data_IF_660943042484
#
_entry.id   IF_660943042484
#
_cell.length_a   1.000
_cell.length_b   1.000
_cell.length_c   1.000
_cell.angle_alpha   90.00
_cell.angle_beta   90.00
_cell.angle_gamma   90.00
#
_symmetry.space_group_name_H-M   'P 1'
#
loop_
_entity.id
_entity.type
_entity.pdbx_description
1 polymer ?
#
# COMPACT_ATOMS: atom_id res chain seq x y z
N UNK A 1 91.43 -4.81 -38.28
CA UNK A 1 90.44 -4.93 -39.13
C UNK A 1 89.54 -5.51 -38.22
N UNK A 2 88.82 -4.32 -36.81
CA UNK A 2 87.83 -4.96 -36.03
C UNK A 2 85.93 -5.22 -37.00
N UNK A 3 85.99 -6.26 -36.90
CA UNK A 3 84.42 -6.95 -37.18
C UNK A 3 83.38 -5.30 -37.68
N UNK A 4 82.55 -5.25 -38.65
CA UNK A 4 82.27 -4.36 -38.98
C UNK A 4 80.84 -5.23 -39.52
N UNK A 5 80.82 -6.25 -39.20
CA UNK A 5 79.85 -7.08 -39.84
C UNK A 5 78.44 -7.60 -39.24
N UNK A 6 78.29 -7.07 -37.96
CA UNK A 6 77.18 -7.36 -36.89
C UNK A 6 76.39 -5.87 -36.22
N UNK A 7 76.05 -4.90 -37.10
CA UNK A 7 74.99 -3.66 -36.74
C UNK A 7 73.88 -3.76 -37.25
N UNK A 8 73.88 -4.60 -38.69
CA UNK A 8 72.66 -4.59 -39.11
C UNK A 8 71.54 -5.58 -39.23
N UNK A 9 71.78 -6.22 -39.03
CA UNK A 9 71.07 -7.76 -37.85
C UNK A 9 69.60 -7.56 -37.51
N UNK A 10 69.34 -5.77 -36.68
CA UNK A 10 68.24 -5.85 -36.01
C UNK A 10 67.29 -5.27 -36.35
N UNK A 11 67.76 -4.29 -37.55
CA UNK A 11 66.47 -3.28 -38.11
C UNK A 11 65.59 -3.80 -38.83
N UNK A 12 64.10 -4.62 -38.08
CA UNK A 12 63.22 -4.80 -38.78
C UNK A 12 61.90 -3.39 -39.19
N UNK A 13 61.30 -3.68 -40.19
CA UNK A 13 60.64 -2.68 -40.57
C UNK A 13 59.19 -2.63 -39.47
N UNK A 14 59.15 -1.15 -39.01
CA UNK A 14 58.53 -1.02 -38.06
C UNK A 14 56.81 -0.30 -38.75
N UNK A 15 55.82 -1.26 -38.28
CA UNK A 15 54.32 -0.68 -38.94
C UNK A 15 54.33 0.77 -37.64
N UNK A 16 54.06 1.83 -38.28
CA UNK A 16 54.10 3.06 -37.95
C UNK A 16 52.47 3.52 -38.00
N UNK A 17 51.59 4.34 -36.78
CA UNK A 17 50.06 4.92 -37.19
C UNK A 17 50.41 5.67 -38.08
N UNK A 18 49.60 6.59 -38.90
CA UNK A 18 49.51 7.84 -39.33
C UNK A 18 49.29 8.63 -38.38
N UNK A 19 49.71 9.70 -38.94
CA UNK A 19 50.05 11.11 -38.14
C UNK A 19 48.76 12.10 -38.10
N UNK A 20 47.61 11.30 -38.77
CA UNK A 20 46.54 12.17 -39.09
C UNK A 20 45.27 11.65 -37.97
N UNK A 21 45.15 12.78 -37.60
CA UNK A 21 44.24 12.28 -36.29
C UNK A 21 42.44 12.02 -36.85
N UNK A 22 42.09 10.63 -36.18
CA UNK A 22 41.38 9.61 -36.85
C UNK A 22 41.55 9.14 -38.30
N UNK A 23 42.57 8.99 -38.92
CA UNK A 23 42.75 8.04 -39.58
C UNK A 23 43.44 6.58 -38.84
N UNK A 24 42.76 5.42 -39.03
CA UNK A 24 42.98 4.02 -38.99
C UNK A 24 44.62 3.64 -39.12
N UNK A 25 44.85 3.55 -40.44
CA UNK A 25 45.70 3.33 -41.32
C UNK A 25 46.75 3.20 -40.85
N UNK A 26 48.36 2.75 -41.45
CA UNK A 26 49.24 3.50 -40.90
C UNK A 26 50.53 2.97 -42.17
N UNK A 27 51.61 3.03 -42.39
CA UNK A 27 52.72 3.01 -42.92
C UNK A 27 53.84 2.01 -42.54
N UNK A 28 55.00 1.82 -43.42
CA UNK A 28 55.84 1.36 -42.82
C UNK A 28 57.55 2.06 -42.61
N UNK A 29 58.18 2.39 -41.87
CA UNK A 29 59.22 2.60 -41.38
C UNK A 29 60.21 2.03 -41.97
N UNK A 30 60.75 1.55 -43.10
CA UNK A 30 61.56 0.93 -43.77
C UNK A 30 63.00 0.37 -42.91
N UNK A 31 64.01 -0.28 -43.39
CA UNK A 31 65.39 -0.70 -42.61
C UNK A 31 66.26 0.47 -42.91
N UNK A 32 66.03 0.64 -44.05
CA UNK A 32 66.84 1.95 -45.00
C UNK A 32 66.43 3.29 -44.28
N UNK A 33 65.29 3.37 -44.52
CA UNK A 33 65.27 4.89 -43.40
C UNK A 33 65.49 5.17 -41.61
N UNK A 34 65.64 3.51 -41.33
CA UNK A 34 65.87 2.97 -39.75
C UNK A 34 67.51 3.93 -40.03
N UNK A 35 68.02 3.19 -40.98
CA UNK A 35 69.38 3.62 -41.03
C UNK A 35 69.96 5.09 -40.96
N UNK A 36 68.90 5.53 -42.09
CA UNK A 36 69.31 7.03 -42.40
C UNK A 36 69.43 7.92 -41.51
N UNK A 37 67.90 7.83 -40.31
CA UNK A 37 67.53 8.47 -39.62
C UNK A 37 68.78 8.35 -38.14
N UNK A 38 68.79 7.25 -38.25
CA UNK A 38 70.63 6.62 -37.06
C UNK A 38 71.68 7.58 -37.61
N UNK A 39 71.63 7.56 -38.68
CA UNK A 39 73.11 7.97 -39.53
C UNK A 39 73.39 10.00 -38.93
N UNK A 40 72.16 10.12 -39.19
CA UNK A 40 71.71 11.45 -38.82
C UNK A 40 71.32 12.13 -37.63
N UNK A 41 71.59 10.94 -36.51
CA UNK A 41 70.90 11.19 -35.37
C UNK A 41 70.30 10.95 -34.66
N UNK A 42 68.89 10.82 -35.68
CA UNK A 42 68.13 11.11 -34.89
C UNK A 42 67.42 9.70 -34.83
N UNK A 43 66.95 9.48 -33.85
CA UNK A 43 66.29 8.25 -33.25
C UNK A 43 64.71 8.50 -32.76
N UNK A 44 64.05 9.28 -33.28
CA UNK A 44 62.63 9.84 -33.13
C UNK A 44 62.05 9.24 -34.29
N UNK A 45 60.76 8.39 -34.41
CA UNK A 45 60.18 7.78 -35.54
C UNK A 45 59.34 9.10 -36.12
N UNK A 46 59.32 9.11 -36.93
CA UNK A 46 59.10 10.42 -38.11
C UNK A 46 57.81 10.23 -38.24
N UNK A 47 57.23 11.32 -37.75
CA UNK A 47 55.35 11.88 -38.11
C UNK A 47 55.09 11.64 -39.36
N UNK A 48 54.59 10.74 -40.09
CA UNK A 48 54.37 11.35 -41.49
C UNK A 48 52.57 10.79 -41.80
N UNK A 49 52.20 10.92 -42.61
CA UNK A 49 51.07 10.33 -43.14
C UNK A 49 51.28 8.95 -44.16
N UNK A 50 50.17 8.33 -44.13
CA UNK A 50 50.02 7.58 -44.84
C UNK A 50 49.83 7.29 -46.31
N UNK A 51 50.38 6.64 -47.18
CA UNK A 51 50.17 6.44 -48.66
C UNK A 51 48.35 7.01 -48.83
N UNK A 52 47.69 6.64 -47.91
CA UNK A 52 46.09 6.78 -48.44
C UNK A 52 45.71 8.26 -48.18
N UNK A 53 46.26 8.80 -47.15
CA UNK A 53 46.27 10.19 -46.61
C UNK A 53 47.02 11.43 -47.33
N UNK A 54 48.16 11.34 -47.51
CA UNK A 54 49.16 11.59 -48.27
C UNK A 54 48.72 11.52 -50.04
N UNK A 55 47.73 10.47 -50.55
CA UNK A 55 47.29 11.25 -51.88
C UNK A 55 46.03 11.71 -52.07
N UNK A 56 45.18 11.38 -50.84
CA UNK A 56 44.21 12.78 -50.65
C UNK A 56 44.46 14.07 -50.43
N UNK A 57 45.65 14.52 -49.55
CA UNK A 57 45.90 15.68 -49.27
C UNK A 57 46.67 16.40 -50.30
N UNK A 58 46.87 15.58 -51.16
CA UNK A 58 47.55 16.17 -52.71
C UNK A 58 46.42 16.92 -53.43
N UNK A 59 45.75 15.82 -53.68
CA UNK A 59 44.01 16.25 -54.58
C UNK A 59 43.20 17.43 -53.48
N UNK A 60 43.90 17.59 -51.98
CA UNK A 60 43.14 19.26 -51.58
C UNK A 60 43.81 20.59 -51.93
N UNK A 61 42.45 21.24 -52.10
CA UNK A 61 42.94 22.51 -51.81
C UNK A 61 42.68 23.97 -51.11
N UNK A 62 43.46 24.66 -50.86
CA UNK A 62 42.75 25.96 -49.92
C UNK A 62 41.80 26.32 -50.30
N UNK A 63 40.61 26.21 -49.44
CA UNK A 63 39.14 26.64 -50.01
C UNK A 63 39.38 27.86 -49.00
N UNK A 64 38.26 28.84 -49.49
CA UNK A 64 38.23 30.46 -48.58
C UNK A 64 36.59 30.15 -48.14
N UNK A 65 36.54 30.29 -47.20
CA UNK A 65 35.17 29.61 -45.89
C UNK A 65 34.66 31.04 -45.69
N UNK A 66 33.13 31.71 -46.16
CA UNK A 66 32.53 32.51 -44.91
C UNK A 66 32.98 32.71 -43.46
N UNK A 67 33.26 33.84 -42.81
CA UNK A 67 33.20 34.13 -41.62
C UNK A 67 31.50 33.80 -41.01
N UNK A 68 32.05 32.86 -39.36
CA UNK A 68 30.83 32.97 -38.95
C UNK A 68 30.32 34.05 -37.88
N UNK A 69 30.76 35.17 -37.95
CA UNK A 69 29.72 35.89 -37.38
C UNK A 69 29.06 36.61 -38.24
N UNK A 70 27.73 36.69 -37.77
CA UNK A 70 26.61 37.31 -38.72
C UNK A 70 26.84 39.28 -38.98
N UNK A 71 26.59 39.02 -40.13
CA UNK A 71 26.52 40.10 -40.73
C UNK A 71 28.03 40.60 -40.90
N UNK A 72 29.39 39.53 -40.99
CA UNK A 72 30.95 39.43 -41.27
C UNK A 72 30.71 39.04 -42.95
N UNK A 73 31.45 40.12 -43.43
CA UNK A 73 31.63 39.86 -45.05
C UNK A 73 32.77 39.48 -45.51
N UNK A 74 34.09 38.83 -44.12
CA UNK A 74 35.17 38.01 -44.54
C UNK A 74 35.57 37.00 -44.22
N UNK A 75 36.60 36.31 -45.47
CA UNK A 75 36.58 34.78 -45.08
C UNK A 75 38.14 34.44 -44.09
N UNK A 76 37.86 32.96 -44.32
CA UNK A 76 39.32 32.45 -43.30
C UNK A 76 39.36 31.29 -44.61
N UNK A 77 40.67 30.93 -44.08
CA UNK A 77 41.28 29.74 -44.95
C UNK A 77 40.95 28.37 -44.52
N UNK A 78 40.39 27.53 -45.20
CA UNK A 78 40.57 26.32 -44.95
C UNK A 78 41.70 25.62 -45.50
N UNK A 79 42.65 25.07 -44.89
CA UNK A 79 43.63 24.66 -45.22
C UNK A 79 43.48 23.51 -45.16
N UNK A 80 44.27 22.42 -46.45
CA UNK A 80 44.17 21.43 -46.81
C UNK A 80 44.75 19.99 -45.65
N UNK A 81 45.30 20.13 -44.27
CA UNK A 81 45.35 19.54 -43.38
C UNK A 81 44.00 19.56 -42.49
N UNK A 82 43.45 20.60 -42.04
CA UNK A 82 42.24 20.27 -40.90
C UNK A 82 41.13 19.75 -41.88
N UNK A 83 41.16 19.94 -43.46
CA UNK A 83 40.21 19.42 -44.18
C UNK A 83 40.42 17.86 -44.55
N UNK A 84 41.16 17.48 -44.77
CA UNK A 84 41.83 15.69 -44.39
C UNK A 84 41.04 15.18 -43.30
N UNK A 85 41.16 15.52 -42.03
CA UNK A 85 41.57 15.50 -40.67
C UNK A 85 39.99 15.60 -40.83
N UNK A 86 39.25 16.81 -41.05
CA UNK A 86 37.96 16.54 -40.61
C UNK A 86 37.03 15.26 -41.64
N UNK A 87 37.49 15.26 -42.86
CA UNK A 87 36.91 14.17 -43.80
C UNK A 87 37.57 13.02 -43.16
N UNK A 88 38.53 12.35 -42.50
CA UNK A 88 38.70 11.01 -41.97
C UNK A 88 37.96 10.69 -40.30
N UNK A 89 37.68 11.82 -40.14
CA UNK A 89 36.54 11.89 -38.67
C UNK A 89 35.08 12.19 -38.99
N UNK A 90 35.03 11.93 -40.80
CA UNK A 90 33.17 11.56 -41.23
C UNK A 90 32.95 13.07 -41.26
N UNK A 91 33.35 13.92 -41.30
CA UNK A 91 32.15 15.42 -40.96
C UNK A 91 32.44 15.75 -42.31
N UNK A 92 31.00 15.94 -42.89
CA UNK A 92 30.37 16.31 -44.31
C UNK A 92 30.39 18.06 -44.40
N UNK A 93 30.39 18.93 -43.04
CA UNK A 93 30.86 20.21 -43.18
C UNK A 93 31.53 20.59 -42.74
N UNK A 94 32.45 21.84 -42.94
CA UNK A 94 33.38 22.60 -42.62
C UNK A 94 33.41 23.08 -41.01
N UNK A 95 34.47 23.09 -40.39
CA UNK A 95 33.95 24.29 -39.54
C UNK A 95 33.52 25.22 -39.50
N UNK A 96 32.23 25.85 -38.92
CA UNK A 96 32.37 27.48 -38.50
C UNK A 96 33.42 27.99 -37.41
N UNK A 97 34.15 28.96 -38.33
CA UNK A 97 34.81 29.86 -37.70
C UNK A 97 35.07 31.24 -38.06
N UNK A 98 36.28 32.47 -37.41
CA UNK A 98 35.68 33.07 -37.75
C UNK A 98 37.01 33.81 -38.64
N UNK A 99 36.76 34.75 -39.19
CA UNK A 99 38.15 35.55 -40.23
C UNK A 99 39.19 35.82 -39.17
N UNK A 100 40.06 36.26 -39.41
CA UNK A 100 40.91 36.46 -38.67
C UNK A 100 40.94 37.75 -38.02
N UNK A 101 40.39 38.83 -39.00
CA UNK A 101 39.77 40.25 -38.37
C UNK A 101 39.09 39.93 -37.04
N UNK A 102 37.97 39.07 -37.62
CA UNK A 102 36.54 38.97 -35.85
C UNK A 102 37.47 38.03 -34.93
N UNK A 103 38.17 37.05 -35.47
CA UNK A 103 39.08 36.65 -33.94
C UNK A 103 40.10 37.23 -33.19
N UNK A 104 40.62 38.49 -34.13
CA UNK A 104 41.40 39.11 -33.53
C UNK A 104 40.69 40.44 -32.33
N UNK A 105 39.52 40.53 -33.05
CA UNK A 105 38.28 41.50 -32.31
C UNK A 105 37.71 40.64 -31.16
N UNK A 106 38.05 39.02 -31.04
CA UNK A 106 36.94 38.29 -30.31
C UNK A 106 38.23 38.00 -29.15
N UNK A 107 39.29 37.98 -29.34
CA UNK A 107 40.21 37.87 -28.70
C UNK A 107 40.66 39.18 -27.69
N UNK A 108 40.61 40.50 -28.02
CA UNK A 108 40.20 41.64 -27.62
C UNK A 108 39.25 42.16 -26.76
N UNK A 109 38.08 41.43 -26.94
CA UNK A 109 36.67 40.82 -26.12
C UNK A 109 37.05 40.12 -24.60
N UNK A 110 37.35 40.79 -23.39
CA UNK A 110 37.27 40.33 -22.21
C UNK A 110 36.32 39.47 -22.10
N UNK A 111 36.66 37.94 -21.76
CA UNK A 111 35.58 37.04 -20.86
C UNK A 111 34.65 37.91 -19.85
N UNK A 112 33.52 37.57 -19.53
CA UNK A 112 33.01 38.48 -18.77
C UNK A 112 32.61 37.24 -17.84
N UNK A 113 32.85 36.81 -16.42
CA UNK A 113 31.95 35.84 -15.93
C UNK A 113 30.48 36.03 -15.18
N UNK A 114 29.55 35.15 -15.26
CA UNK A 114 28.21 34.91 -15.34
C UNK A 114 28.00 34.10 -14.23
N UNK A 115 26.73 34.25 -13.34
CA UNK A 115 26.60 33.00 -12.66
C UNK A 115 25.85 31.96 -13.05
N UNK A 116 25.93 30.75 -12.86
CA UNK A 116 25.40 29.62 -13.33
C UNK A 116 24.02 29.60 -13.41
N UNK A 117 23.01 29.33 -14.12
CA UNK A 117 21.70 29.61 -14.52
C UNK A 117 21.00 28.75 -13.02
N UNK A 118 21.44 27.48 -12.79
CA UNK A 118 21.20 26.26 -11.97
C UNK A 118 20.63 27.05 -10.54
N UNK A 119 19.74 26.72 -10.07
CA UNK A 119 19.45 27.37 -8.75
C UNK A 119 20.65 26.73 -7.67
N UNK A 120 20.46 27.28 -6.30
CA UNK A 120 21.69 27.04 -5.81
C UNK A 120 23.10 26.75 -5.81
N UNK A 121 23.84 27.36 -7.38
CA UNK A 121 24.69 27.12 -8.23
C UNK A 121 25.16 28.70 -7.33
N UNK A 122 26.67 28.50 -6.77
CA UNK A 122 27.81 29.29 -6.36
C UNK A 122 29.21 29.56 -7.99
N UNK A 123 29.08 28.64 -8.51
CA UNK A 123 29.89 28.73 -9.53
C UNK A 123 29.55 29.48 -11.12
N UNK A 124 30.37 30.03 -11.35
CA UNK A 124 30.22 30.55 -12.38
C UNK A 124 31.03 30.46 -13.80
N UNK A 125 30.50 30.93 -15.37
CA UNK A 125 31.25 30.37 -16.62
C UNK A 125 31.23 31.66 -17.03
N UNK A 126 32.05 31.39 -17.65
CA UNK A 126 33.03 32.67 -18.49
C UNK A 126 32.09 32.68 -20.04
N UNK A 127 31.69 34.23 -20.34
CA UNK A 127 30.45 34.31 -21.22
C UNK A 127 32.00 34.87 -22.52
N UNK A 128 32.99 33.82 -23.40
CA UNK A 128 34.02 34.17 -24.08
C UNK A 128 33.78 35.81 -25.00
N UNK A 129 34.97 36.37 -25.24
CA UNK A 129 34.67 36.99 -26.56
C UNK A 129 34.28 36.42 -27.64
N UNK A 130 34.42 35.48 -27.79
CA UNK A 130 34.19 34.48 -29.57
C UNK A 130 32.61 34.61 -29.15
N UNK A 131 32.01 33.88 -27.95
CA UNK A 131 30.41 33.98 -27.46
C UNK A 131 29.88 35.41 -27.93
N UNK A 132 30.54 36.23 -27.08
CA UNK A 132 29.80 37.79 -27.14
C UNK A 132 29.69 38.22 -28.50
N UNK A 133 30.83 38.06 -29.10
CA UNK A 133 30.90 38.27 -31.12
C UNK A 133 29.79 37.98 -31.55
N UNK A 134 29.31 36.17 -31.71
CA UNK A 134 28.47 35.67 -31.64
C UNK A 134 26.93 35.73 -31.38
N UNK A 135 26.50 36.40 -30.32
CA UNK A 135 25.56 36.63 -29.77
C UNK A 135 24.92 38.12 -30.54
N UNK A 136 23.75 37.54 -30.95
CA UNK A 136 23.13 38.86 -31.95
C UNK A 136 22.39 39.73 -30.98
N UNK A 137 22.62 39.48 -29.29
CA UNK A 137 21.97 40.27 -28.14
C UNK A 137 23.12 40.65 -27.72
N UNK A 138 22.88 42.06 -26.63
CA UNK A 138 23.91 42.15 -26.12
C UNK A 138 23.72 41.74 -24.39
N UNK A 139 22.86 40.65 -24.05
CA UNK A 139 22.41 39.86 -23.02
C UNK A 139 23.10 38.73 -23.38
N UNK A 140 23.82 38.33 -22.06
CA UNK A 140 24.63 37.17 -22.04
C UNK A 140 23.23 35.68 -22.26
N UNK A 141 23.20 34.64 -22.31
CA UNK A 141 22.28 33.45 -22.54
C UNK A 141 22.47 32.84 -21.51
N UNK A 142 21.50 32.61 -20.48
CA UNK A 142 21.27 31.72 -19.51
C UNK A 142 22.03 30.18 -19.73
N UNK A 143 23.37 30.05 -18.97
CA UNK A 143 23.94 29.37 -19.59
C UNK A 143 24.26 28.17 -18.00
N UNK A 144 24.83 26.86 -17.78
CA UNK A 144 25.76 26.14 -16.99
C UNK A 144 26.53 25.87 -16.99
N UNK A 145 27.38 26.49 -15.64
CA UNK A 145 28.93 26.18 -15.52
C UNK A 145 29.49 24.93 -15.61
N UNK A 146 30.57 24.19 -16.28
CA UNK A 146 30.72 23.27 -16.57
C UNK A 146 30.90 21.89 -15.98
N UNK A 147 30.91 22.26 -14.51
CA UNK A 147 30.63 21.52 -13.37
C UNK A 147 28.76 21.07 -13.35
N UNK A 148 27.72 22.04 -13.59
CA UNK A 148 26.80 21.48 -13.83
C UNK A 148 26.17 20.82 -14.77
N UNK A 149 26.80 21.32 -16.05
CA UNK A 149 26.90 20.66 -17.86
C UNK A 149 27.22 19.63 -17.53
N UNK A 150 28.40 18.93 -17.00
CA UNK A 150 29.10 17.48 -16.92
C UNK A 150 27.89 16.55 -15.89
N UNK A 151 27.64 17.13 -14.54
CA UNK A 151 27.10 16.54 -13.81
C UNK A 151 25.39 15.75 -14.48
N UNK A 152 24.29 17.34 -15.56
CA UNK A 152 23.63 17.23 -15.95
C UNK A 152 23.61 16.09 -17.39
N UNK A 153 24.38 15.99 -17.92
CA UNK A 153 25.00 15.22 -18.98
C UNK A 153 24.96 13.81 -18.71
N UNK A 154 25.87 13.22 -17.11
CA UNK A 154 25.45 12.20 -16.85
C UNK A 154 24.29 11.59 -15.80
N UNK A 155 23.31 12.49 -16.03
CA UNK A 155 22.19 12.24 -15.10
C UNK A 155 21.22 12.01 -16.25
N UNK A 156 19.97 11.45 -16.53
CA UNK A 156 19.45 10.42 -17.18
C UNK A 156 17.58 10.85 -16.55
N UNK A 157 16.64 10.80 -17.67
CA UNK A 157 15.41 11.46 -16.80
C UNK A 157 14.57 10.08 -16.12
N UNK A 158 14.27 10.37 -15.16
CA UNK A 158 12.98 9.35 -14.54
C UNK A 158 12.34 9.37 -14.51
N UNK A 159 11.30 8.08 -14.62
CA UNK A 159 9.83 8.14 -14.14
C UNK A 159 9.73 7.60 -12.60
N UNK A 160 9.30 8.34 -11.70
CA UNK A 160 9.00 8.46 -10.45
C UNK A 160 7.78 8.06 -10.15
N UNK A 161 7.79 6.53 -9.25
CA UNK A 161 5.75 6.36 -8.94
C UNK A 161 5.21 7.61 -7.89
N UNK A 162 3.79 7.90 -8.35
CA UNK A 162 2.73 8.87 -7.94
C UNK A 162 2.93 8.37 -6.65
N UNK A 163 2.71 9.95 -6.00
CA UNK A 163 2.48 9.69 -3.99
C UNK A 163 1.42 9.20 -3.53
N UNK A 164 0.83 8.55 -4.42
CA UNK A 164 -1.09 8.19 -4.48
C UNK A 164 -0.57 6.44 -3.95
N UNK A 165 -0.89 6.09 -2.80
CA UNK A 165 -0.24 4.39 -2.83
C UNK A 165 -1.03 3.39 -3.61
N UNK A 166 -2.25 3.83 -4.24
CA UNK A 166 -3.42 2.58 -4.96
C UNK A 166 -3.18 3.55 -6.43
N UNK A 167 -1.86 4.46 -6.89
CA UNK A 167 -2.13 4.69 -8.40
C UNK A 167 -0.45 4.03 -8.81
N UNK A 168 -1.05 3.63 -9.81
CA UNK A 168 0.18 3.01 -10.65
C UNK A 168 0.82 3.69 -11.49
N UNK A 169 0.58 5.06 -11.99
CA UNK A 169 0.99 6.29 -12.82
C UNK A 169 2.43 6.64 -12.33
N UNK A 170 3.39 6.98 -13.28
CA UNK A 170 4.68 7.81 -12.75
C UNK A 170 4.45 9.29 -13.19
N UNK A 171 5.49 10.16 -13.06
CA UNK A 171 5.91 11.43 -13.07
C UNK A 171 7.14 11.09 -13.46
N UNK A 172 7.55 12.47 -14.82
CA UNK A 172 8.80 12.41 -14.87
C UNK A 172 9.89 13.18 -14.33
N UNK A 173 10.79 12.75 -13.73
CA UNK A 173 12.01 13.74 -12.55
C UNK A 173 13.24 14.24 -13.64
N UNK A 174 12.57 15.04 -13.94
CA UNK A 174 13.49 15.74 -15.22
C UNK A 174 15.15 16.21 -14.60
N UNK A 175 16.12 15.85 -15.22
CA UNK A 175 17.84 15.96 -15.09
C UNK A 175 18.07 17.12 -14.46
N UNK A 176 17.39 18.13 -14.57
CA UNK A 176 17.52 19.82 -14.28
C UNK A 176 17.30 18.92 -12.77
N UNK A 177 15.63 19.02 -12.37
CA UNK A 177 15.16 18.44 -11.15
C UNK A 177 15.92 18.06 -10.26
N UNK A 178 16.67 17.32 -11.08
CA UNK A 178 17.59 15.84 -10.11
C UNK A 178 18.46 16.67 -9.57
N UNK A 179 19.22 17.64 -10.29
CA UNK A 179 21.05 18.41 -10.21
C UNK A 179 19.79 19.28 -9.24
N UNK A 180 19.44 19.98 -8.80
CA UNK A 180 18.55 20.53 -7.88
C UNK A 180 18.37 19.98 -7.16
N UNK A 181 17.91 19.19 -7.00
CA UNK A 181 17.51 18.46 -5.54
C UNK A 181 18.96 18.28 -5.08
N UNK A 182 20.14 17.22 -5.87
CA UNK A 182 21.51 16.98 -5.10
C UNK A 182 21.99 17.97 -4.84
N UNK A 183 22.18 19.76 -5.22
CA UNK A 183 22.59 20.81 -4.97
C UNK A 183 21.86 21.08 -3.24
N UNK A 184 20.73 21.32 -3.85
CA UNK A 184 19.89 20.95 -2.48
C UNK A 184 20.24 20.33 -1.19
N UNK A 185 21.21 18.90 -0.98
CA UNK A 185 21.24 17.88 -0.50
C UNK A 185 20.55 16.94 -0.68
N UNK A 186 19.41 16.81 -1.45
CA UNK A 186 18.35 15.69 -1.25
C UNK A 186 18.72 14.65 -2.83
N UNK A 187 18.59 13.63 -2.05
CA UNK A 187 18.56 12.33 -2.84
C UNK A 187 17.55 11.55 -3.57
N UNK A 188 16.80 11.96 -2.73
CA UNK A 188 14.99 11.25 -2.83
C UNK A 188 14.39 12.23 -3.85
N UNK A 189 13.31 11.76 -5.19
CA UNK A 189 12.65 12.40 -5.41
C UNK A 189 11.52 12.81 -4.75
N UNK A 190 11.35 14.30 -4.69
CA UNK A 190 10.19 15.12 -4.30
C UNK A 190 8.81 14.08 -4.41
N UNK A 191 7.77 13.64 -3.02
CA UNK A 191 6.46 13.32 -3.52
C UNK A 191 5.84 14.07 -4.31
N UNK A 192 5.55 13.45 -5.44
CA UNK A 192 4.65 14.58 -6.64
C UNK A 192 3.03 13.56 -6.70
N UNK A 193 2.14 13.62 -7.37
CA UNK A 193 1.16 13.11 -7.88
C UNK A 193 1.67 12.89 -9.49
N UNK A 194 1.29 12.29 -10.26
CA UNK A 194 1.30 12.24 -11.94
C UNK A 194 -0.13 13.20 -12.47
N UNK A 195 0.39 13.31 -13.48
CA UNK A 195 -0.67 14.78 -13.90
C UNK A 195 -2.26 14.27 -13.55
N UNK A 196 -2.55 12.68 -13.98
CA UNK A 196 -4.48 12.49 -14.25
C UNK A 196 -4.34 12.58 -12.56
N UNK A 197 -3.49 12.08 -11.54
CA UNK A 197 -3.59 12.28 -10.08
C UNK A 197 -3.83 14.35 -9.41
N UNK A 198 -2.98 14.65 -10.34
CA UNK A 198 -2.84 16.39 -9.99
C UNK A 198 -4.31 16.78 -10.69
N UNK A 199 -4.85 16.33 -11.81
CA UNK A 199 -5.58 16.84 -12.45
C UNK A 199 -7.31 16.15 -11.80
N UNK A 200 -7.00 15.20 -10.92
CA UNK A 200 -7.91 14.76 -9.97
C UNK A 200 -8.44 15.43 -8.89
N UNK A 201 -7.02 15.78 -8.12
CA UNK A 201 -6.72 16.51 -6.67
C UNK A 201 -7.49 18.08 -6.75
N UNK A 202 -7.51 18.46 -8.22
CA UNK A 202 -7.67 20.12 -8.52
C UNK A 202 -8.96 20.51 -7.92
N UNK A 203 -9.94 19.60 -8.73
CA UNK A 203 -11.03 19.63 -8.14
C UNK A 203 -11.99 18.73 -6.71
N UNK A 204 -11.34 18.67 -6.16
CA UNK A 204 -11.71 17.57 -5.00
C UNK A 204 -11.34 19.42 -3.78
N UNK A 205 -12.02 19.24 -2.76
CA UNK A 205 -12.04 20.03 -1.78
C UNK A 205 -12.55 19.15 -0.28
N UNK A 206 -12.13 19.50 0.56
CA UNK A 206 -11.96 19.34 1.79
C UNK A 206 -13.83 19.35 2.31
N UNK A 207 -14.22 17.92 2.87
CA UNK A 207 -15.78 18.03 3.06
C UNK A 207 -15.60 17.26 4.06
N UNK A 208 -16.89 17.73 5.16
CA UNK A 208 -17.18 17.41 6.23
C UNK A 208 -18.60 16.46 5.76
N UNK A 209 -18.41 15.01 6.66
CA UNK A 209 -19.04 13.86 6.28
C UNK A 209 -19.75 13.40 7.80
N UNK A 210 -20.85 13.12 7.97
CA UNK A 210 -21.58 12.80 8.94
C UNK A 210 -21.00 11.64 9.49
N UNK A 211 -20.31 11.27 11.07
CA UNK A 211 -20.30 10.36 11.45
C UNK A 211 -20.81 8.91 11.43
N UNK A 212 -20.63 7.53 11.21
CA UNK A 212 -21.22 6.98 11.02
C UNK A 212 -21.97 6.16 12.20
N UNK A 213 -22.14 6.55 13.39
CA UNK A 213 -22.82 6.30 13.79
C UNK A 213 -24.28 6.99 13.97
N UNK A 214 -25.18 6.54 13.87
CA UNK A 214 -26.67 6.99 13.85
C UNK A 214 -27.11 7.97 15.28
N UNK A 215 -26.42 8.21 15.99
CA UNK A 215 -27.22 8.81 17.17
C UNK A 215 -26.01 9.81 17.07
N UNK A 216 -25.32 10.28 16.47
CA UNK A 216 -23.80 11.38 16.46
C UNK A 216 -23.89 12.08 15.51
N UNK A 217 -24.17 13.80 15.66
CA UNK A 217 -24.04 14.52 15.65
C UNK A 217 -22.68 15.08 14.81
N UNK A 218 -21.91 14.44 15.34
CA UNK A 218 -20.32 14.47 14.82
C UNK A 218 -20.17 14.64 13.32
N UNK A 219 -19.40 15.27 12.83
CA UNK A 219 -18.80 15.42 11.71
C UNK A 219 -16.96 14.81 11.62
N UNK A 220 -16.90 13.90 10.67
CA UNK A 220 -15.07 14.35 10.54
C UNK A 220 -14.71 14.81 9.23
N UNK A 221 -13.80 15.12 8.90
CA UNK A 221 -13.14 15.82 7.84
C UNK A 221 -12.62 14.81 6.48
N UNK A 222 -13.21 14.27 5.74
CA UNK A 222 -12.46 13.70 4.70
C UNK A 222 -11.84 14.46 3.81
N UNK A 223 -10.56 14.90 4.10
CA UNK A 223 -9.69 15.35 3.30
C UNK A 223 -9.56 15.37 1.90
N UNK A 224 -8.93 16.05 0.55
CA UNK A 224 -8.96 16.05 -0.55
C UNK A 224 -8.49 14.59 -0.86
N UNK A 225 -6.99 14.86 -0.20
CA UNK A 225 -5.95 13.48 -0.29
C UNK A 225 -7.02 12.33 -0.09
N UNK A 226 -7.30 11.96 1.14
CA UNK A 226 -8.38 10.75 1.31
C UNK A 226 -9.25 10.47 0.27
N UNK A 227 -9.92 11.56 -0.40
CA UNK A 227 -10.68 11.43 -1.61
C UNK A 227 -10.22 11.02 -2.30
N UNK A 228 -9.13 11.87 -3.21
CA UNK A 228 -8.21 10.86 -4.73
C UNK A 228 -7.99 9.52 -3.93
N UNK A 229 -7.40 8.87 -3.14
CA UNK A 229 -6.65 7.87 -2.80
C UNK A 229 -7.71 6.63 -2.54
N UNK A 230 -9.39 6.89 -2.51
CA UNK A 230 -10.57 6.50 -2.76
C UNK A 230 -11.06 6.22 -3.87
N UNK A 231 -11.02 7.48 -4.71
CA UNK A 231 -11.34 7.44 -6.26
C UNK A 231 -10.34 6.73 -6.57
N UNK A 232 -8.86 6.64 -6.74
CA UNK A 232 -8.04 5.98 -7.54
C UNK A 232 -7.83 4.43 -6.73
N UNK A 233 -8.14 3.78 -5.76
CA UNK A 233 -8.40 2.86 -5.43
C UNK A 233 -9.66 1.86 -5.63
N UNK A 234 -10.86 2.74 -5.78
CA UNK A 234 -12.17 1.97 -5.36
C UNK A 234 -12.91 2.46 -6.77
N UNK A 235 -12.65 3.80 -7.47
CA UNK A 235 -13.19 4.08 -8.49
C UNK A 235 -14.51 5.37 -7.89
N UNK A 236 -14.51 5.39 -6.56
CA UNK A 236 -16.18 5.83 -5.79
C UNK A 236 -15.47 7.12 -5.07
N UNK A 237 -16.97 7.92 -5.52
CA UNK A 237 -16.75 9.09 -5.01
C UNK A 237 -17.60 9.37 -3.16
N UNK A 238 -18.07 8.27 -2.87
CA UNK A 238 -18.93 7.91 -1.71
C UNK A 238 -17.77 8.26 -0.60
N UNK A 239 -17.94 8.69 0.72
CA UNK A 239 -17.16 8.90 2.10
C UNK A 239 -17.12 7.29 2.20
N UNK A 240 -16.23 6.70 3.24
CA UNK A 240 -15.84 5.49 3.46
C UNK A 240 -16.58 5.61 5.00
N UNK A 241 -17.47 4.82 5.73
CA UNK A 241 -17.99 4.70 6.87
C UNK A 241 -16.77 5.07 8.19
N UNK A 242 -16.88 6.15 8.31
CA UNK A 242 -15.86 6.13 9.70
C UNK A 242 -16.68 7.49 10.76
N UNK A 243 -15.87 7.03 11.44
CA UNK A 243 -16.42 7.77 13.14
C UNK A 243 -15.71 8.80 12.78
N UNK A 244 -16.55 10.07 13.88
CA UNK A 244 -15.98 11.23 14.24
C UNK A 244 -15.10 10.95 15.25
N UNK A 245 -13.85 12.31 14.98
CA UNK A 245 -12.81 12.19 16.24
C UNK A 245 -13.45 11.67 17.90
N UNK A 246 -14.20 12.60 18.33
CA UNK A 246 -15.19 12.24 19.35
C UNK A 246 -15.42 10.68 19.49
N UNK A 247 -15.91 9.98 18.42
CA UNK A 247 -16.45 8.74 18.92
C UNK A 247 -14.99 7.84 18.26
N UNK A 248 -14.02 8.17 18.16
CA UNK A 248 -13.07 7.43 17.80
C UNK A 248 -12.28 7.46 19.16
N UNK A 249 -12.25 8.73 19.59
CA UNK A 249 -11.47 8.64 20.93
C UNK A 249 -12.07 7.77 22.25
N UNK A 250 -13.57 8.48 22.32
CA UNK A 250 -14.57 7.27 22.71
C UNK A 250 -14.40 5.61 23.06
N UNK A 251 -13.87 5.26 21.76
CA UNK A 251 -13.91 4.28 21.52
C UNK A 251 -12.42 3.35 21.95
N UNK A 252 -11.69 4.37 21.71
CA UNK A 252 -9.95 4.08 22.09
C UNK A 252 -9.76 4.07 23.58
N UNK A 253 -10.83 4.64 24.84
CA UNK A 253 -10.64 4.98 25.97
C UNK A 253 -11.78 3.73 26.79
N UNK A 254 -12.44 3.34 25.62
CA UNK A 254 -13.40 2.40 26.04
C UNK A 254 -12.51 1.04 26.54
N UNK A 255 -12.71 0.36 27.30
CA UNK A 255 -11.93 -0.90 28.20
C UNK A 255 -12.91 -2.35 27.97
N UNK A 256 -12.45 -3.40 28.23
CA UNK A 256 -13.02 -4.36 27.85
C UNK A 256 -14.08 -4.71 29.53
N UNK A 257 -15.23 -4.78 29.61
CA UNK A 257 -15.82 -5.06 30.76
C UNK A 257 -16.21 -6.23 31.12
N UNK A 258 -15.77 -7.08 32.59
CA UNK A 258 -16.53 -8.34 32.92
C UNK A 258 -17.24 -8.13 33.91
N UNK A 259 -18.60 -8.60 33.20
CA UNK A 259 -20.15 -8.95 33.70
C UNK A 259 -20.75 -10.20 34.16
N UNK A 260 -21.55 -10.63 35.52
CA UNK A 260 -21.68 -11.77 35.83
C UNK A 260 -22.11 -12.82 34.65
N UNK A 261 -22.02 -14.23 34.99
CA UNK A 261 -22.63 -15.04 34.11
C UNK A 261 -24.24 -14.89 34.46
N UNK A 262 -25.09 -14.73 33.73
CA UNK A 262 -26.72 -14.91 33.49
C UNK A 262 -26.98 -16.24 34.56
N UNK A 263 -26.26 -17.56 34.58
CA UNK A 263 -27.22 -18.37 34.72
C UNK A 263 -26.87 -18.70 36.86
N UNK A 264 -28.25 -18.51 37.22
CA UNK A 264 -28.47 -18.15 39.08
C UNK A 264 -27.22 -19.16 39.12
N UNK A 265 -25.77 -19.13 40.30
CA UNK A 265 -25.31 -19.37 41.35
C UNK A 265 -24.13 -19.60 40.01
N UNK A 266 -23.62 -19.32 39.15
CA UNK A 266 -22.55 -19.39 38.44
C UNK A 266 -21.92 -18.05 38.62
N UNK A 267 -20.57 -18.39 39.52
CA UNK A 267 -19.56 -16.96 39.90
C UNK A 267 -18.55 -16.47 38.54
N UNK A 268 -18.39 -17.63 37.88
CA UNK A 268 -18.05 -16.89 36.49
C UNK A 268 -18.47 -15.35 36.01
N UNK A 269 -17.72 -14.96 35.37
CA UNK A 269 -17.89 -13.85 34.13
C UNK A 269 -17.58 -13.98 32.99
N UNK A 270 -18.58 -13.20 32.36
CA UNK A 270 -18.04 -13.03 30.84
C UNK A 270 -17.44 -11.92 30.23
N UNK A 271 -16.82 -11.58 29.28
CA UNK A 271 -16.35 -10.12 29.09
C UNK A 271 -17.12 -9.55 27.94
N UNK A 272 -17.30 -8.64 27.96
CA UNK A 272 -17.96 -7.38 26.90
C UNK A 272 -16.64 -6.65 26.08
N UNK A 273 -16.35 -7.35 24.97
CA UNK A 273 -15.29 -6.39 23.89
C UNK A 273 -15.88 -4.90 24.41
N UNK A 274 -14.70 -3.97 24.21
CA UNK A 274 -14.53 -2.76 24.14
C UNK A 274 -15.37 -1.69 22.99
N UNK A 275 -15.91 -2.52 21.85
CA UNK A 275 -16.30 -2.22 20.67
C UNK A 275 -18.01 -2.28 21.38
N UNK A 276 -18.46 -3.71 21.98
CA UNK A 276 -19.97 -3.78 21.88
C UNK A 276 -20.02 -2.80 23.63
N UNK A 277 -19.31 -2.30 24.41
CA UNK A 277 -19.15 -1.52 25.31
C UNK A 277 -19.61 0.00 25.03
N UNK A 278 -19.07 0.62 24.02
CA UNK A 278 -19.11 1.78 23.27
C UNK A 278 -20.60 1.93 22.52
N UNK A 279 -20.43 0.60 21.47
CA UNK A 279 -22.20 0.38 21.00
C UNK A 279 -22.78 0.40 21.88
N UNK A 280 -22.94 0.32 23.57
CA UNK A 280 -23.71 0.14 24.13
C UNK A 280 -23.59 1.62 24.73
N UNK A 281 -22.78 2.20 25.11
CA UNK A 281 -23.41 3.64 25.99
C UNK A 281 -23.70 4.50 25.03
N UNK A 282 -23.69 4.70 23.43
CA UNK A 282 -24.21 5.20 22.78
C UNK A 282 -25.64 4.95 21.92
N UNK A 283 -25.98 3.64 22.06
CA UNK A 283 -27.39 3.53 22.07
C UNK A 283 -28.49 3.47 23.19
N UNK A 284 -27.80 3.54 24.53
CA UNK A 284 -28.12 3.44 26.57
C UNK A 284 -28.58 2.29 26.46
N UNK A 285 -28.29 0.77 25.71
CA UNK A 285 -29.13 -0.38 25.79
C UNK A 285 -29.08 -1.01 26.83
N UNK A 286 -29.39 -1.25 27.72
CA UNK A 286 -29.46 -2.52 28.60
C UNK A 286 -27.98 -4.07 28.63
N UNK A 287 -27.15 -3.56 29.47
CA UNK A 287 -26.00 -5.00 29.37
C UNK A 287 -26.71 -6.15 29.03
N UNK A 288 -26.37 -6.76 28.07
CA UNK A 288 -26.91 -8.13 27.45
C UNK A 288 -26.65 -9.02 28.60
N UNK A 289 -27.61 -10.09 28.83
CA UNK A 289 -27.20 -11.31 29.94
C UNK A 289 -26.91 -12.18 28.81
N UNK A 290 -25.76 -12.62 29.48
CA UNK A 290 -25.23 -13.75 28.33
C UNK A 290 -23.93 -14.87 29.37
N UNK A 291 -23.97 -16.04 28.95
CA UNK A 291 -23.47 -17.00 29.69
C UNK A 291 -21.67 -16.60 29.84
N UNK A 292 -20.86 -16.98 30.82
CA UNK A 292 -19.54 -16.77 30.74
C UNK A 292 -19.19 -18.48 30.14
N UNK A 293 -17.62 -17.85 29.13
CA UNK A 293 -17.52 -19.27 28.43
C UNK A 293 -17.42 -20.63 29.03
N UNK A 294 -17.37 -20.46 30.45
CA UNK A 294 -17.47 -22.22 30.74
C UNK A 294 -18.99 -22.36 30.68
N UNK A 295 -19.83 -21.68 31.07
CA UNK A 295 -21.05 -21.76 30.66
C UNK A 295 -22.01 -22.39 29.10
N UNK A 296 -20.74 -21.54 28.48
CA UNK A 296 -21.50 -21.37 27.08
C UNK A 296 -20.62 -22.79 26.70
N UNK A 297 -19.65 -23.51 27.21
CA UNK A 297 -18.84 -24.39 26.27
C UNK A 297 -19.91 -25.69 27.23
N UNK A 298 -19.98 -25.50 28.16
CA UNK A 298 -20.75 -27.05 29.02
C UNK A 298 -22.48 -26.78 28.45
N UNK A 299 -22.85 -25.73 27.77
CA UNK A 299 -23.99 -25.35 27.50
C UNK A 299 -23.80 -26.32 26.18
N UNK A 300 -23.34 -26.15 25.22
CA UNK A 300 -22.74 -26.71 23.88
C UNK A 300 -22.77 -28.22 23.83
N UNK A 301 -22.37 -29.02 24.75
CA UNK A 301 -22.08 -30.46 25.35
C UNK A 301 -23.33 -31.39 25.99
N UNK A 302 -24.37 -30.28 26.67
CA UNK A 302 -25.44 -30.94 27.04
C UNK A 302 -26.79 -30.70 25.75
N UNK A 303 -26.63 -32.09 25.68
CA UNK A 303 -27.89 -32.46 25.09
C UNK A 303 -29.24 -32.65 25.62
N UNK A 304 -30.72 -32.10 25.56
CA UNK A 304 -31.49 -32.26 25.93
C UNK A 304 -32.25 -33.65 26.69
N UNK A 305 -32.69 -34.12 27.51
CA UNK A 305 -32.20 -35.34 28.31
C UNK A 305 -33.85 -35.90 28.64
N UNK A 306 -34.62 -36.92 28.04
CA UNK A 306 -35.46 -38.09 27.75
C UNK A 306 -35.64 -38.21 29.30
N UNK A 307 -36.76 -37.77 30.63
CA UNK A 307 -36.53 -38.72 31.64
C UNK A 307 -38.37 -39.06 31.96
N UNK A 308 -37.96 -40.09 32.25
CA UNK A 308 -39.38 -40.78 32.87
C UNK A 308 -40.27 -40.31 33.57
N UNK A 309 -41.74 -40.16 33.36
CA UNK A 309 -42.67 -39.44 34.23
C UNK A 309 -42.47 -39.34 35.57
N UNK A 310 -42.83 -38.05 36.76
CA UNK A 310 -42.50 -38.81 38.08
C UNK A 310 -43.46 -39.91 38.86
N UNK A 311 -44.45 -40.33 38.34
CA UNK A 311 -45.74 -41.44 38.05
C UNK A 311 -45.41 -42.48 37.48
N UNK A 312 -43.74 -42.40 37.00
CA UNK A 312 -43.50 -44.24 36.21
C UNK A 312 -44.20 -45.16 37.22
N UNK A 313 -43.66 -44.80 38.29
CA UNK A 313 -44.09 -45.75 39.36
C UNK A 313 -45.60 -46.53 39.70
N UNK A 314 -46.47 -45.73 39.28
CA UNK A 314 -47.98 -46.00 38.52
C UNK A 314 -48.24 -46.16 37.38
N UNK A 315 -47.55 -46.73 36.32
CA UNK A 315 -47.21 -47.16 35.39
C UNK A 315 -47.36 -46.08 34.02
N UNK A 316 -46.98 -45.06 34.50
CA UNK A 316 -46.89 -43.80 33.21
C UNK A 316 -45.61 -43.86 32.55
N UNK A 317 -45.61 -44.21 31.26
CA UNK A 317 -44.85 -44.48 30.39
C UNK A 317 -44.12 -43.21 29.88
N UNK A 318 -45.06 -42.21 30.14
CA UNK A 318 -44.64 -40.74 29.49
C UNK A 318 -43.42 -40.45 29.98
N UNK A 319 -42.99 -39.75 29.04
CA UNK A 319 -42.00 -38.68 29.18
C UNK A 319 -41.67 -37.46 28.99
N UNK A 320 -40.77 -36.74 29.80
CA UNK A 320 -41.06 -35.36 29.91
C UNK A 320 -39.10 -34.48 29.45
N UNK A 321 -39.06 -33.86 28.72
CA UNK A 321 -37.91 -33.23 28.25
C UNK A 321 -37.39 -31.88 29.28
N UNK A 322 -36.06 -32.80 29.82
CA UNK A 322 -35.71 -31.76 30.36
C UNK A 322 -34.43 -30.90 30.14
N UNK A 323 -34.70 -29.82 29.77
CA UNK A 323 -33.95 -29.12 28.74
C UNK A 323 -32.50 -28.55 29.41
N UNK A 324 -31.55 -28.51 28.10
CA UNK A 324 -30.61 -28.79 28.67
C UNK A 324 -29.66 -27.42 29.46
N UNK A 325 -30.32 -26.06 29.17
CA UNK A 325 -30.12 -24.82 30.07
C UNK A 325 -30.56 -25.31 31.46
N UNK A 326 -32.00 -26.33 32.14
CA UNK A 326 -32.57 -25.81 32.88
C UNK A 326 -31.65 -27.21 33.50
N UNK A 327 -30.97 -28.32 32.88
CA UNK A 327 -29.92 -28.81 33.71
C UNK A 327 -28.45 -27.89 33.95
N UNK A 328 -28.46 -27.34 33.15
CA UNK A 328 -27.07 -26.58 33.41
C UNK A 328 -27.45 -25.74 34.89
N UNK A 329 -28.49 -24.80 34.93
CA UNK A 329 -28.70 -24.28 35.75
C UNK A 329 -28.75 -24.74 37.40
N UNK A 330 -29.43 -26.15 36.94
CA UNK A 330 -29.22 -27.65 38.02
C UNK A 330 -27.70 -27.93 38.96
N UNK A 331 -27.12 -27.84 37.89
CA UNK A 331 -25.28 -28.58 38.04
C UNK A 331 -24.79 -27.17 38.84
N UNK A 332 -24.71 -25.55 38.08
CA UNK A 332 -24.50 -25.15 38.74
C UNK A 332 -25.43 -24.27 39.98
N UNK A 333 -26.47 -24.57 40.28
CA UNK A 333 -27.29 -24.12 41.41
C UNK A 333 -27.05 -24.72 42.83
N UNK A 334 -25.46 -25.48 43.05
CA UNK A 334 -24.93 -26.10 44.19
C UNK A 334 -26.00 -27.07 45.31
N UNK A 335 -27.25 -27.29 45.07
CA UNK A 335 -27.77 -27.91 45.31
C UNK A 335 -28.39 -29.82 45.01
N UNK A 336 -27.55 -30.62 45.19
CA UNK A 336 -27.68 -31.93 44.23
C UNK A 336 -29.05 -31.77 43.34
N UNK A 337 -28.20 -31.33 42.79
CA UNK A 337 -29.48 -31.30 41.17
C UNK A 337 -30.00 -32.44 40.55
N UNK A 338 -30.38 -33.22 41.68
CA UNK A 338 -30.91 -34.87 40.43
C UNK A 338 -31.71 -33.92 39.47
N UNK A 339 -32.69 -34.91 38.00
CA UNK A 339 -33.35 -34.64 37.69
C UNK A 339 -34.52 -34.59 38.38
N UNK A 340 -35.13 -33.32 37.84
CA UNK A 340 -36.60 -32.92 38.30
C UNK A 340 -37.35 -33.77 38.22
N UNK A 341 -38.19 -34.30 39.61
CA UNK A 341 -39.56 -35.19 39.59
C UNK A 341 -40.40 -34.46 38.82
N UNK A 342 -40.44 -34.41 37.56
CA UNK A 342 -41.96 -33.69 36.93
C UNK A 342 -42.85 -34.58 36.15
N UNK A 343 -43.88 -34.39 36.19
CA UNK A 343 -45.29 -35.02 35.19
C UNK A 343 -44.66 -34.92 34.11
N UNK A 344 -45.32 -35.92 32.97
CA UNK A 344 -45.33 -35.37 31.64
C UNK A 344 -46.19 -34.99 31.38
N UNK A 345 -46.18 -33.99 29.92
CA UNK A 345 -47.06 -33.16 29.76
C UNK A 345 -48.45 -34.01 29.47
N UNK A 346 -49.02 -35.23 29.65
CA UNK A 346 -49.75 -36.24 29.67
C UNK A 346 -50.76 -36.07 31.27
N UNK A 347 -49.67 -36.39 32.18
CA UNK A 347 -49.83 -36.22 33.68
C UNK A 347 -50.29 -34.89 34.18
N UNK A 348 -49.54 -33.88 33.36
CA UNK A 348 -49.75 -32.61 33.74
C UNK A 348 -51.15 -32.02 33.63
N UNK A 349 -51.53 -32.19 32.37
CA UNK A 349 -52.90 -32.21 31.67
C UNK A 349 -53.75 -32.91 32.58
N UNK A 350 -53.75 -34.04 32.99
CA UNK A 350 -54.51 -34.85 33.72
C UNK A 350 -54.47 -33.76 35.06
N UNK A 351 -53.42 -33.56 35.82
CA UNK A 351 -53.78 -32.60 36.89
C UNK A 351 -54.28 -31.84 37.02
N UNK A 352 -54.33 -30.78 36.22
CA UNK A 352 -55.08 -29.14 35.72
C UNK A 352 -56.74 -29.74 35.43
N UNK A 353 -56.70 -30.65 34.67
CA UNK A 353 -58.20 -30.72 34.59
C UNK A 353 -58.57 -31.24 35.61
N UNK A 354 -58.01 -32.49 36.41
CA UNK A 354 -58.48 -32.36 37.60
C UNK A 354 -58.59 -31.34 38.75
N UNK A 355 -57.66 -30.81 38.68
CA UNK A 355 -57.50 -29.95 40.18
C UNK A 355 -59.21 -29.00 40.02
N UNK A 356 -59.71 -28.61 38.92
CA UNK A 356 -60.87 -28.36 39.24
C UNK A 356 -62.06 -29.59 39.62
N UNK A 357 -62.09 -30.88 39.28
CA UNK A 357 -62.61 -31.61 40.19
C UNK A 357 -62.16 -32.77 41.28
N UNK A 358 -61.30 -32.04 42.64
CA UNK A 358 -60.33 -32.50 42.84
C UNK A 358 -60.89 -33.24 44.22
N UNK A 359 -62.52 -32.73 44.21
CA UNK A 359 -63.15 -32.80 45.72
C UNK A 359 -64.45 -34.00 45.40
N UNK A 360 -64.19 -34.84 45.83
CA UNK A 360 -65.31 -36.23 45.87
C UNK A 360 -66.88 -35.40 46.25
N UNK A 361 -67.91 -35.24 45.61
CA UNK A 361 -68.83 -35.12 46.44
C UNK A 361 -69.90 -36.15 46.13
N UNK A 362 -70.98 -36.29 47.19
CA UNK A 362 -72.25 -37.29 46.96
C UNK A 362 -72.67 -37.31 45.59
N UNK A 363 -72.89 -38.65 44.96
CA UNK A 363 -73.81 -38.52 43.60
C UNK A 363 -75.10 -38.02 44.20
N UNK A 364 -75.77 -38.55 45.32
CA UNK A 364 -77.11 -38.63 45.52
C UNK A 364 -77.87 -36.94 46.11
N UNK A 365 -76.67 -36.10 47.23
CA UNK A 365 -76.85 -34.67 47.55
C UNK A 365 -75.86 -33.77 47.10
N UNK A 366 -75.20 -34.29 46.46
CA UNK A 366 -73.89 -33.28 45.96
C UNK A 366 -72.98 -32.59 47.28
N UNK A 367 -73.16 -33.54 48.42
CA UNK A 367 -72.10 -32.64 49.90
C UNK A 367 -70.81 -34.00 49.42
N UNK A 368 -69.92 -32.37 49.79
CA UNK A 368 -68.22 -33.03 49.72
C UNK A 368 -68.51 -34.34 50.80
N UNK A 369 -67.34 -34.69 50.36
CA UNK A 369 -67.13 -36.23 50.88
C UNK A 369 -65.58 -36.37 51.16
N UNK A 370 -64.61 -35.96 50.17
CA UNK A 370 -63.30 -36.14 50.30
C UNK A 370 -62.59 -35.31 49.49
N UNK A 371 -61.07 -35.03 49.49
CA UNK A 371 -60.02 -34.32 48.21
C UNK A 371 -59.82 -35.42 48.26
N UNK A 372 -59.39 -35.37 46.88
CA UNK A 372 -58.56 -36.88 46.39
C UNK A 372 -57.19 -36.22 46.25
N UNK A 373 -56.29 -37.06 46.40
CA UNK A 373 -54.61 -36.54 46.40
C UNK A 373 -53.82 -35.99 44.69
N UNK A 374 -52.75 -35.92 44.57
CA UNK A 374 -52.42 -35.94 42.90
C UNK A 374 -52.07 -37.21 42.79
N UNK A 375 -51.62 -38.29 43.76
CA UNK A 375 -51.65 -39.53 43.48
C UNK A 375 -52.85 -40.14 43.15
N UNK A 376 -54.03 -40.37 43.67
CA UNK A 376 -55.71 -40.67 43.55
C UNK A 376 -55.95 -40.18 42.19
N UNK A 377 -55.51 -38.87 42.23
CA UNK A 377 -56.01 -38.37 40.29
C UNK A 377 -55.04 -39.14 39.10
N UNK A 378 -54.49 -38.89 39.53
CA UNK A 378 -53.43 -39.66 38.59
C UNK A 378 -53.77 -41.19 39.12
N UNK A 379 -53.60 -41.75 39.62
CA UNK A 379 -54.10 -43.50 39.74
C UNK A 379 -55.56 -43.77 39.10
N UNK A 380 -56.24 -42.51 38.73
CA UNK A 380 -57.30 -42.64 38.39
C UNK A 380 -57.46 -42.25 37.02
N UNK A 381 -56.66 -41.58 36.38
CA UNK A 381 -56.37 -41.62 35.11
C UNK A 381 -55.58 -42.27 34.38
N UNK A 382 -54.58 -42.86 34.95
CA UNK A 382 -53.60 -44.20 34.52
C UNK A 382 -54.81 -45.53 34.86
N UNK A 383 -55.86 -45.45 35.11
CA UNK A 383 -56.89 -46.59 35.15
C UNK A 383 -56.37 -47.68 36.10
N UNK A 384 -55.69 -47.22 36.96
CA UNK A 384 -55.24 -47.92 38.24
C UNK A 384 -56.27 -48.41 39.30
N UNK A 385 -57.02 -46.48 39.46
CA UNK A 385 -57.80 -46.77 40.35
C UNK A 385 -59.39 -46.37 39.58
N UNK A 386 -60.45 -46.82 39.78
CA UNK A 386 -61.87 -46.45 39.80
C UNK A 386 -62.04 -45.28 40.89
N UNK A 387 -62.66 -43.92 39.46
CA UNK A 387 -62.69 -42.59 40.37
C UNK A 387 -64.43 -42.95 41.63
N UNK A 388 -63.83 -42.91 42.87
CA UNK A 388 -64.93 -42.88 44.23
C UNK A 388 -65.88 -42.66 43.67
N UNK A 389 -67.18 -43.48 43.20
CA UNK A 389 -68.39 -43.03 43.52
C UNK A 389 -69.07 -43.22 44.54
N UNK A 390 -68.69 -42.43 45.58
CA UNK A 390 -68.78 -42.19 46.96
C UNK A 390 -70.55 -41.61 47.11
N UNK A 391 -71.07 -42.12 48.05
CA UNK A 391 -72.48 -42.07 48.64
C UNK A 391 -72.23 -41.21 49.95
N UNK A 392 -72.91 -40.19 50.40
CA UNK A 392 -72.25 -39.64 51.41
C UNK A 392 -72.77 -40.62 52.90
N UNK A 393 -72.66 -41.18 54.14
CA UNK A 393 -73.19 -41.68 55.01
C UNK A 393 -75.05 -41.75 54.59
N UNK A 394 -75.38 -40.34 54.91
CA UNK A 394 -76.89 -40.35 54.59
C UNK A 394 -77.85 -40.79 53.75
N UNK A 395 -76.78 -40.75 52.55
CA UNK A 395 -77.48 -41.31 51.14
C UNK A 395 -77.38 -42.72 51.27
N UNK A 396 -76.44 -43.29 52.00
CA UNK A 396 -75.97 -44.62 52.09
C UNK A 396 -77.36 -45.79 52.96
N UNK A 397 -77.43 -44.26 54.16
CA UNK A 397 -79.08 -45.43 54.57
C UNK A 397 -79.92 -45.00 54.21
N UNK A 398 -80.50 -43.93 53.00
CA UNK A 398 -81.15 -44.15 52.92
C UNK A 398 -81.76 -45.34 51.40
N UNK A 399 -80.55 -45.34 51.07
CA UNK A 399 -80.89 -46.38 49.81
C UNK A 399 -80.70 -48.02 50.86
N UNK A 400 -81.02 -48.22 51.93
CA UNK A 400 -80.93 -49.73 52.41
C UNK A 400 -82.21 -49.72 53.23
N UNK A 401 -83.23 -48.85 53.05
CA UNK A 401 -84.57 -49.11 53.78
C UNK A 401 -85.55 -48.94 52.68
N UNK A 402 -85.82 -49.87 51.62
CA UNK A 402 -86.81 -49.79 50.56
C UNK A 402 -88.26 -49.63 51.58
#
# INVERSE_FOLDING_TARGET
>A
MKNTGSFMKGLKEKKVPCRIQGCTNSWYWTAEEQLMALAEGSTEIPKRMCPTCFGEFDKLEVREMPCAHHGCTGTWQYGKLPQLQDRMRGRTQPPQRFCPACDGQAAEIQGVERVCKVSGCTNTWIWSGREQLSAESSTPPEKMCETCYQKWRALEDRSVACQVKSCQGTWQWSRISQMEAQLAGREEPPRRFCNDCFEKFKGLEDRKVPCRIEECDGTWVWSRMSQLETLVRDSSTEPPQRMCSGCSSELSDAEDLSHPCRIPGCTGTWTEKRSAVFARSKSHAPVPRRMCEDCSARMDELTDEELACRYARYGCTGVFVWKRESRLRAEKGGRNAGPPKKACPGCEAALVHAGKSSTVTCSGCGAFIMQLSEDDLIQIHLGHRTAPVALCPTCRTEQKNP
#
